data_IF_164360157216
#
_entry.id   IF_164360157216
#
_cell.length_a   1.000
_cell.length_b   1.000
_cell.length_c   1.000
_cell.angle_alpha   90.00
_cell.angle_beta   90.00
_cell.angle_gamma   90.00
#
_symmetry.space_group_name_H-M   'P 1'
#
loop_
_entity.id
_entity.type
_entity.pdbx_description
1 polymer ?
#
# COMPACT_ATOMS: atom_id res chain seq x y z
N UNK A 1 15.62 0.17 -13.44
CA UNK A 1 13.73 0.56 -14.02
C UNK A 1 13.61 -0.52 -14.73
N UNK A 2 14.66 -1.24 -15.91
CA UNK A 2 14.02 -2.52 -15.91
C UNK A 2 13.60 -3.79 -15.08
N UNK A 3 14.17 -3.92 -13.58
CA UNK A 3 13.38 -4.56 -12.52
C UNK A 3 12.28 -4.25 -12.41
N UNK A 4 11.90 -2.86 -12.24
CA UNK A 4 10.41 -2.54 -11.83
C UNK A 4 9.54 -2.91 -12.90
N UNK A 5 9.60 -2.90 -13.95
CA UNK A 5 8.49 -3.36 -15.14
C UNK A 5 8.64 -4.88 -15.11
N UNK A 6 9.73 -5.77 -15.15
CA UNK A 6 9.52 -7.15 -14.94
C UNK A 6 8.51 -7.45 -13.31
N UNK A 7 8.75 -7.03 -12.47
CA UNK A 7 8.11 -7.32 -11.23
C UNK A 7 6.63 -6.22 -11.77
N UNK A 8 6.06 -5.50 -12.16
CA UNK A 8 4.77 -4.85 -12.23
C UNK A 8 3.88 -5.85 -13.23
N UNK A 9 4.90 -6.71 -14.10
CA UNK A 9 4.21 -7.73 -15.47
C UNK A 9 4.67 -9.41 -15.34
N UNK A 10 4.84 -9.46 -14.56
CA UNK A 10 5.56 -11.02 -13.53
C UNK A 10 4.29 -11.68 -12.38
N UNK A 11 4.19 -10.40 -11.54
CA UNK A 11 3.33 -11.50 -10.62
C UNK A 11 2.34 -9.94 -10.14
N UNK A 12 1.15 -9.92 -9.49
CA UNK A 12 0.31 -8.99 -9.16
C UNK A 12 0.16 -8.93 -7.16
N UNK A 13 1.51 -9.62 -6.66
CA UNK A 13 1.38 -9.36 -4.98
C UNK A 13 2.71 -9.80 -4.40
N UNK A 14 3.45 -8.63 -4.16
CA UNK A 14 4.72 -9.16 -3.61
C UNK A 14 4.87 -8.66 -2.54
N UNK A 15 6.02 -9.09 -1.62
CA UNK A 15 6.49 -9.02 -0.21
C UNK A 15 7.93 -8.65 -0.39
N UNK A 16 8.59 -7.70 0.41
CA UNK A 16 10.19 -6.98 0.08
C UNK A 16 10.19 -6.61 1.50
N UNK A 17 11.38 -7.83 2.38
CA UNK A 17 11.85 -7.49 3.68
C UNK A 17 13.29 -7.29 3.09
N UNK A 18 13.68 -6.34 3.68
CA UNK A 18 15.11 -5.77 3.97
C UNK A 18 14.94 -4.59 4.92
N UNK A 19 16.38 -4.47 5.69
CA UNK A 19 16.68 -3.38 6.76
C UNK A 19 16.30 -2.14 5.73
N UNK A 20 16.73 -1.02 6.86
CA UNK A 20 16.97 -0.09 6.34
C UNK A 20 17.65 0.60 5.50
N UNK A 21 17.16 1.65 4.93
CA UNK A 21 18.50 2.39 3.85
C UNK A 21 18.63 1.32 2.76
N UNK A 22 18.34 0.08 2.67
CA UNK A 22 18.18 -0.99 0.97
C UNK A 22 17.36 -0.37 -0.09
N UNK A 23 17.10 1.18 -0.33
CA UNK A 23 16.28 1.62 -1.45
C UNK A 23 14.79 1.24 -1.36
N UNK A 24 13.98 0.69 -0.10
CA UNK A 24 13.06 0.29 -0.28
C UNK A 24 11.85 1.51 -0.52
N UNK A 25 12.10 2.62 -0.22
CA UNK A 25 11.38 3.85 -0.51
C UNK A 25 11.48 4.23 -2.18
N UNK A 26 12.61 3.85 -2.46
CA UNK A 26 12.42 4.44 -3.64
C UNK A 26 12.20 3.09 -4.55
N UNK A 27 12.34 2.60 -4.27
CA UNK A 27 11.45 1.12 -5.40
C UNK A 27 9.98 1.24 -5.20
N UNK A 28 9.29 1.83 -4.28
CA UNK A 28 7.91 2.07 -4.29
C UNK A 28 7.50 3.55 -4.09
N UNK A 29 8.69 4.56 -4.71
CA UNK A 29 8.26 5.92 -5.00
C UNK A 29 8.23 5.12 -6.95
N UNK A 30 9.23 4.51 -6.92
CA UNK A 30 9.63 4.38 -8.55
C UNK A 30 8.09 3.35 -8.75
N UNK A 31 7.49 2.20 -8.40
CA UNK A 31 6.08 1.62 -8.81
C UNK A 31 5.27 2.64 -8.64
N UNK A 32 5.57 3.36 -7.74
CA UNK A 32 3.97 4.33 -7.75
C UNK A 32 4.45 5.43 -8.97
N UNK A 33 5.18 6.08 -9.52
CA UNK A 33 5.38 6.54 -10.59
C UNK A 33 5.13 5.90 -11.84
N UNK A 34 5.40 5.03 -11.97
CA UNK A 34 5.31 3.87 -12.93
C UNK A 34 3.80 3.07 -13.46
N UNK A 35 2.70 3.38 -11.95
CA UNK A 35 1.78 3.01 -12.51
C UNK A 35 0.72 4.04 -12.30
N UNK A 36 1.25 5.80 -12.66
CA UNK A 36 0.50 6.80 -12.18
C UNK A 36 0.85 7.39 -13.81
N UNK A 37 1.59 6.43 -14.19
CA UNK A 37 1.54 6.58 -15.89
C UNK A 37 2.30 8.08 -16.50
N UNK A 38 3.67 7.98 -15.24
CA UNK A 38 4.38 9.49 -15.29
C UNK A 38 5.76 9.23 -16.60
N UNK A 39 5.54 9.39 -17.70
CA UNK A 39 6.32 8.75 -18.40
C UNK A 39 7.49 8.90 -18.60
N UNK A 40 7.63 10.89 -18.09
CA UNK A 40 8.55 11.58 -18.64
C UNK A 40 9.82 11.50 -17.39
N UNK A 41 9.34 10.81 -16.14
CA UNK A 41 10.00 10.69 -15.03
C UNK A 41 10.87 9.54 -15.46
N UNK A 42 10.88 8.40 -16.74
CA UNK A 42 11.12 7.22 -16.91
C UNK A 42 12.66 8.21 -18.28
N UNK A 43 12.16 8.94 -18.83
CA UNK A 43 12.87 9.40 -19.63
C UNK A 43 14.95 9.12 -19.83
N UNK A 44 14.93 8.04 -21.33
CA UNK A 44 16.42 7.78 -21.30
C UNK A 44 16.64 6.69 -20.21
N UNK A 45 15.34 5.80 -19.51
CA UNK A 45 15.67 4.96 -18.98
C UNK A 45 15.05 3.13 -19.88
N UNK A 46 16.01 2.56 -19.38
CA UNK A 46 14.62 1.03 -19.97
C UNK A 46 13.42 0.81 -20.11
N UNK A 47 13.30 1.47 -19.04
CA UNK A 47 11.43 1.54 -18.81
C UNK A 47 10.68 2.19 -19.91
N UNK A 48 11.42 3.34 -20.80
CA UNK A 48 10.53 3.86 -21.82
C UNK A 48 10.50 3.10 -22.64
N UNK A 49 11.65 2.53 -23.19
CA UNK A 49 11.58 1.33 -24.03
C UNK A 49 10.46 0.49 -24.18
N UNK A 50 10.65 -0.34 -22.72
CA UNK A 50 9.95 -1.50 -22.30
C UNK A 50 8.29 -1.33 -22.55
N UNK A 51 7.79 0.09 -21.87
CA UNK A 51 6.64 0.34 -21.31
C UNK A 51 6.28 1.04 -23.11
N UNK A 52 5.15 0.53 -23.52
CA UNK A 52 4.21 1.41 -24.70
C UNK A 52 2.29 1.45 -24.13
N UNK A 53 2.00 1.19 -23.27
CA UNK A 53 0.82 1.74 -23.26
C UNK A 53 0.91 3.27 -22.04
N UNK A 54 1.38 3.07 -20.82
CA UNK A 54 1.15 4.10 -19.81
C UNK A 54 0.40 3.95 -19.15
N UNK A 55 -0.64 3.15 -18.96
CA UNK A 55 -1.36 3.23 -18.26
C UNK A 55 -1.79 4.07 -17.27
N UNK A 56 -2.61 5.14 -16.72
CA UNK A 56 -3.42 5.57 -15.40
C UNK A 56 -3.96 4.64 -14.39
N UNK A 57 -3.41 4.15 -13.37
CA UNK A 57 -4.08 3.06 -12.31
C UNK A 57 -4.16 4.21 -11.68
N UNK A 58 -5.15 4.20 -10.76
CA UNK A 58 -5.69 3.80 -9.18
C UNK A 58 -4.35 3.74 -8.19
N UNK A 59 -3.87 4.63 -7.95
CA UNK A 59 -2.81 4.21 -6.63
C UNK A 59 -3.23 4.59 -5.31
N UNK A 60 -2.99 3.96 -4.72
CA UNK A 60 -3.09 3.93 -3.06
C UNK A 60 -1.64 3.23 -2.27
N UNK A 61 -1.18 4.49 -1.76
CA UNK A 61 -0.23 4.44 -1.47
C UNK A 61 0.22 4.77 0.22
N UNK A 62 0.43 4.17 1.16
CA UNK A 62 0.47 4.15 2.75
C UNK A 62 1.71 4.06 3.54
N UNK A 63 2.32 4.79 4.00
CA UNK A 63 4.14 5.24 4.67
C UNK A 63 2.98 4.86 5.79
N UNK A 64 4.10 3.90 6.47
CA UNK A 64 4.09 4.10 7.79
C UNK A 64 5.32 4.49 8.78
N UNK A 65 6.62 4.65 7.92
CA UNK A 65 7.22 5.17 8.66
C UNK A 65 7.43 6.77 9.01
N UNK A 66 6.08 7.31 8.73
CA UNK A 66 6.01 9.07 8.63
C UNK A 66 5.03 9.23 10.16
N UNK A 67 5.02 7.74 10.93
CA UNK A 67 4.72 8.52 12.38
C UNK A 67 5.31 7.77 13.64
N UNK A 68 4.79 8.44 14.27
CA UNK A 68 5.59 7.31 15.99
C UNK A 68 4.66 6.89 16.60
N UNK A 69 4.84 5.56 16.51
CA UNK A 69 3.46 4.79 17.31
C UNK A 69 3.59 4.12 18.77
N UNK A 70 3.35 5.01 19.45
CA UNK A 70 3.15 4.87 21.17
C UNK A 70 1.70 4.70 21.56
N UNK A 71 0.47 4.64 20.47
CA UNK A 71 -0.49 4.45 21.26
C UNK A 71 -1.44 3.88 19.98
N UNK A 72 -2.55 2.94 20.52
CA UNK A 72 -3.19 2.45 19.14
C UNK A 72 -3.80 3.63 18.16
N UNK A 73 -4.23 5.02 19.25
CA UNK A 73 -4.75 6.19 18.45
C UNK A 73 -3.83 6.54 17.30
N UNK A 74 -2.80 6.28 17.59
CA UNK A 74 -1.45 6.78 16.25
C UNK A 74 -1.74 6.23 15.29
N UNK A 75 -1.65 4.85 14.90
CA UNK A 75 -2.14 3.96 14.07
C UNK A 75 -3.85 4.58 13.39
N UNK A 76 -4.78 4.49 14.42
CA UNK A 76 -5.94 4.83 14.33
C UNK A 76 -5.85 5.83 13.26
N UNK A 77 -4.91 6.94 13.50
CA UNK A 77 -5.61 8.78 13.48
C UNK A 77 -4.63 8.14 11.54
N UNK A 78 -2.87 7.35 11.36
CA UNK A 78 -2.52 7.22 10.66
C UNK A 78 -3.30 6.71 9.20
N UNK A 79 -4.31 5.79 9.74
CA UNK A 79 -5.02 5.34 8.71
C UNK A 79 -6.17 5.96 8.58
N UNK A 80 -6.97 6.79 9.46
CA UNK A 80 -7.97 7.87 8.93
C UNK A 80 -7.39 9.10 8.35
N UNK A 81 -6.52 9.66 8.18
CA UNK A 81 -5.50 9.86 7.51
C UNK A 81 -5.57 10.12 5.43
N UNK A 82 -4.66 8.71 5.85
CA UNK A 82 -4.66 8.34 4.66
C UNK A 82 -5.87 8.31 3.61
N UNK A 83 -6.97 7.28 4.23
CA UNK A 83 -8.79 7.13 3.78
C UNK A 83 -9.08 8.65 3.58
N UNK A 84 -9.21 9.91 4.57
CA UNK A 84 -9.59 11.30 3.73
C UNK A 84 -8.70 11.35 2.89
N UNK A 85 -7.71 11.28 2.61
CA UNK A 85 -6.73 11.83 1.38
C UNK A 85 -7.38 11.15 0.20
N UNK A 86 -7.63 9.73 0.27
CA UNK A 86 -8.04 9.10 -0.72
C UNK A 86 -9.52 9.43 -1.57
N UNK A 87 -10.56 9.63 -0.46
CA UNK A 87 -11.85 10.34 -0.67
C UNK A 87 -11.95 11.37 -1.10
N UNK A 88 -10.94 12.35 -0.69
CA UNK A 88 -11.12 13.71 -1.84
C UNK A 88 -11.29 13.14 -3.01
N UNK A 89 -10.71 12.15 -3.46
CA UNK A 89 -10.78 11.50 -5.21
C UNK A 89 -11.64 10.52 -5.10
N UNK A 90 -12.34 9.65 -4.12
CA UNK A 90 -12.98 8.52 -5.00
C UNK A 90 -14.37 8.70 -3.87
N UNK A 91 -14.24 9.44 -3.03
CA UNK A 91 -15.75 10.31 -2.33
C UNK A 91 -15.49 8.78 -1.32
N UNK A 92 -16.50 9.04 -0.38
CA UNK A 92 -16.49 8.50 0.73
C UNK A 92 -18.47 8.20 0.88
N UNK A 93 -18.54 7.15 1.39
CA UNK A 93 -20.09 6.44 1.45
C UNK A 93 -20.54 6.80 3.22
N UNK A 94 -21.78 7.15 3.50
CA UNK A 94 -22.08 7.01 4.86
C UNK A 94 -22.06 5.82 5.77
N UNK A 95 -22.60 4.76 4.62
CA UNK A 95 -22.59 2.97 4.79
C UNK A 95 -21.41 2.77 5.42
N UNK A 96 -20.42 3.23 5.39
CA UNK A 96 -18.70 2.82 5.22
C UNK A 96 -18.45 3.19 6.96
N UNK A 97 -18.96 2.53 7.94
CA UNK A 97 -18.47 2.93 9.53
C UNK A 97 -17.06 2.35 9.83
N UNK A 98 -16.17 1.40 9.26
CA UNK A 98 -15.25 1.25 9.72
C UNK A 98 -14.13 1.66 8.71
N UNK A 99 -12.83 1.76 9.01
CA UNK A 99 -12.10 1.82 8.27
C UNK A 99 -11.62 0.68 7.29
N UNK A 100 -11.88 -0.31 7.62
CA UNK A 100 -11.91 -1.51 6.71
C UNK A 100 -12.81 -1.50 5.68
N UNK A 101 -13.90 -1.13 5.93
CA UNK A 101 -15.29 -0.96 4.91
C UNK A 101 -14.87 0.78 3.63
N UNK A 102 -14.54 1.60 4.59
CA UNK A 102 -13.73 2.92 4.00
C UNK A 102 -13.00 2.36 2.68
N UNK A 103 -11.94 1.65 2.93
CA UNK A 103 -10.80 1.16 1.79
C UNK A 103 -11.40 -0.10 1.06
N UNK A 104 -12.20 -0.84 1.80
CA UNK A 104 -13.00 -1.83 0.55
C UNK A 104 -14.04 -0.96 -1.18
N UNK A 105 -14.49 0.12 0.12
CA UNK A 105 -15.21 0.85 -0.81
C UNK A 105 -14.39 1.82 -1.98
N UNK A 106 -13.66 2.37 -1.81
CA UNK A 106 -12.43 3.21 -2.49
C UNK A 106 -11.99 2.16 -3.04
N UNK A 107 -11.88 0.96 -3.14
CA UNK A 107 -11.11 0.19 -3.99
C UNK A 107 -11.92 -0.22 -5.11
N UNK A 108 -13.36 -0.75 -4.93
CA UNK A 108 -14.43 -0.49 -5.58
C UNK A 108 -14.64 0.48 -6.76
N UNK A 109 -14.49 1.86 -5.86
CA UNK A 109 -15.00 3.16 -6.83
C UNK A 109 -13.72 3.53 -7.42
N UNK A 110 -12.74 3.50 -7.05
CA UNK A 110 -11.72 3.50 -8.07
C UNK A 110 -11.66 2.80 -9.18
N UNK A 111 -12.07 1.53 -8.94
CA UNK A 111 -11.92 0.40 -10.54
C UNK A 111 -13.03 0.90 -10.77
N UNK A 112 -14.46 1.30 -10.72
CA UNK A 112 -15.79 1.91 -11.33
C UNK A 112 -15.46 2.71 -11.86
N UNK A 113 -14.78 3.85 -11.31
CA UNK A 113 -14.66 5.57 -11.71
C UNK A 113 -13.55 5.55 -12.97
N UNK A 114 -12.43 4.28 -13.12
CA UNK A 114 -11.62 4.53 -13.75
C UNK A 114 -11.49 3.82 -15.12
N UNK A 115 -12.07 2.54 -14.78
CA UNK A 115 -12.03 1.40 -15.28
C UNK A 115 -10.53 0.04 -15.41
N UNK A 116 -10.25 0.87 -14.56
CA UNK A 116 -9.08 0.07 -14.06
C UNK A 116 -8.67 -0.01 -13.00
N UNK A 117 -8.00 -1.19 -12.91
CA UNK A 117 -7.73 -1.94 -11.31
C UNK A 117 -6.76 -1.71 -10.57
N UNK A 118 -6.69 -1.71 -9.00
CA UNK A 118 -6.07 -0.04 -7.88
C UNK A 118 -4.95 -1.17 -7.90
N UNK A 119 -3.56 0.12 -7.96
CA UNK A 119 -2.58 -0.79 -7.15
C UNK A 119 -2.27 -0.31 -5.99
N UNK A 120 -2.06 -0.92 -4.89
CA UNK A 120 -1.78 -0.73 -3.50
C UNK A 120 -0.28 -0.72 -3.05
N UNK A 121 0.03 0.15 -2.39
CA UNK A 121 1.48 -0.01 -2.22
C UNK A 121 1.73 0.69 -0.60
N UNK A 122 2.13 -0.35 -0.07
CA UNK A 122 2.25 -0.38 1.74
C UNK A 122 3.89 -0.60 2.11
N UNK A 123 4.07 1.04 2.57
CA UNK A 123 5.47 1.36 2.74
C UNK A 123 5.52 0.86 4.06
N UNK A 124 7.01 0.11 4.48
CA UNK A 124 7.12 0.21 5.81
C UNK A 124 5.97 -0.33 6.86
N UNK A 125 5.46 -0.99 6.61
CA UNK A 125 4.20 -1.79 7.81
C UNK A 125 4.73 -2.21 8.88
N UNK A 126 5.28 -2.86 8.80
CA UNK A 126 5.68 -3.30 10.39
C UNK A 126 6.46 -1.91 11.34
N UNK A 127 6.33 -0.95 10.88
CA UNK A 127 6.69 -0.07 11.88
C UNK A 127 6.21 0.51 13.44
N UNK A 128 4.52 0.11 12.55
CA UNK A 128 3.87 0.19 14.50
C UNK A 128 4.30 -1.02 15.44
N UNK A 129 4.60 -1.99 14.75
CA UNK A 129 5.04 -3.12 15.98
C UNK A 129 6.63 -3.51 16.43
N UNK A 130 7.11 -2.49 15.30
CA UNK A 130 8.88 -2.20 15.60
C UNK A 130 8.81 -1.49 17.04
N UNK A 131 7.98 0.12 17.14
CA UNK A 131 7.99 1.25 18.00
C UNK A 131 7.30 0.62 19.03
N UNK A 132 6.36 -0.35 19.14
CA UNK A 132 5.94 -0.89 20.47
C UNK A 132 7.17 -2.32 20.87
N UNK A 133 7.92 -2.73 20.16
CA UNK A 133 8.79 -3.78 20.73
C UNK A 133 8.57 -4.32 22.08
N UNK A 134 8.58 -2.91 22.94
CA UNK A 134 9.13 -3.25 24.19
C UNK A 134 7.39 -3.10 24.90
N UNK A 135 6.45 -3.40 24.22
CA UNK A 135 5.38 -3.27 25.17
C UNK A 135 4.28 -3.97 24.52
N UNK A 136 4.19 -5.26 24.81
CA UNK A 136 3.58 -6.65 24.43
C UNK A 136 2.24 -6.62 23.96
N UNK A 137 1.55 -5.81 24.93
CA UNK A 137 0.04 -5.44 25.16
C UNK A 137 0.02 -4.66 23.75
N UNK A 138 0.36 -3.79 23.31
CA UNK A 138 0.27 -2.16 22.82
C UNK A 138 1.02 -2.89 21.22
N UNK A 139 1.66 -3.78 21.12
CA UNK A 139 2.14 -4.26 19.52
C UNK A 139 0.62 -5.23 19.43
N UNK A 140 0.41 -6.10 20.08
CA UNK A 140 -0.93 -6.95 19.98
C UNK A 140 -2.07 -6.43 19.35
N UNK A 141 -2.46 -5.30 20.25
CA UNK A 141 -3.40 -3.94 19.55
C UNK A 141 -3.10 -3.57 18.11
N UNK A 142 -1.99 -3.14 17.87
CA UNK A 142 -1.11 -3.15 16.67
C UNK A 142 -1.58 -3.50 15.80
N UNK A 143 -1.00 -5.05 16.14
CA UNK A 143 -1.21 -6.23 14.91
C UNK A 143 -2.61 -6.17 14.32
N UNK A 144 -3.44 -6.49 15.84
CA UNK A 144 -4.82 -6.75 15.34
C UNK A 144 -5.42 -5.35 14.36
N UNK A 145 -5.44 -4.36 14.79
CA UNK A 145 -5.69 -2.97 14.15
C UNK A 145 -5.53 -3.00 12.57
N UNK A 146 -3.77 -3.04 12.19
CA UNK A 146 -3.34 -3.85 11.03
C UNK A 146 -4.55 -4.72 10.18
N UNK A 147 -4.14 -6.60 10.85
CA UNK A 147 -5.10 -7.01 10.55
C UNK A 147 -6.13 -6.45 9.91
N UNK A 148 -7.08 -6.05 10.71
CA UNK A 148 -8.60 -5.79 10.46
C UNK A 148 -8.49 -4.77 9.38
N UNK A 149 -7.98 -3.57 9.31
CA UNK A 149 -7.83 -2.95 7.99
C UNK A 149 -7.01 -3.45 6.50
N UNK A 150 -6.30 -3.96 6.71
CA UNK A 150 -6.19 -4.61 5.70
C UNK A 150 -6.68 -6.17 4.80
N UNK A 151 -7.45 -6.48 5.73
CA UNK A 151 -7.71 -7.57 6.07
C UNK A 151 -9.27 -7.71 4.30
N UNK A 152 -9.69 -6.71 3.82
CA UNK A 152 -10.53 -6.55 3.18
C UNK A 152 -9.79 -7.07 1.19
N UNK A 153 -8.56 -6.90 1.85
CA UNK A 153 -7.88 -7.35 0.29
C UNK A 153 -7.75 -8.13 -0.80
N UNK A 154 -7.38 -9.53 0.43
CA UNK A 154 -7.58 -10.99 0.36
C UNK A 154 -9.08 -11.57 -0.76
N UNK A 155 -9.88 -10.73 -0.01
CA UNK A 155 -11.61 -10.56 -1.15
C UNK A 155 -11.85 -9.71 -2.74
N UNK A 156 -10.54 -8.69 -2.58
CA UNK A 156 -10.67 -7.83 -3.47
C UNK A 156 -9.54 -7.97 -4.61
N UNK A 157 -9.54 -9.35 -4.93
CA UNK A 157 -8.65 -10.06 -5.91
C UNK A 157 -8.78 -8.91 -7.38
N UNK A 158 -10.26 -9.13 -8.06
CA UNK A 158 -10.37 -9.02 -9.21
C UNK A 158 -10.42 -7.21 -9.07
N UNK A 159 -9.98 -6.82 -8.16
CA UNK A 159 -9.75 -5.18 -8.24
C UNK A 159 -8.68 -4.69 -8.08
N UNK A 160 -7.69 -5.67 -7.63
CA UNK A 160 -6.15 -5.26 -7.72
C UNK A 160 -5.30 -5.82 -9.15
N UNK A 161 -4.10 -4.73 -9.42
CA UNK A 161 -3.60 -4.85 -10.16
C UNK A 161 -2.25 -5.17 -9.94
N UNK A 162 -2.05 -4.65 -8.52
CA UNK A 162 -0.90 -4.81 -8.11
C UNK A 162 -0.50 -4.44 -6.67
N UNK A 163 -0.38 -5.30 -5.51
CA UNK A 163 0.07 -5.21 -4.40
C UNK A 163 1.79 -5.25 -3.81
N UNK A 164 1.97 -4.51 -3.57
CA UNK A 164 3.30 -4.26 -2.95
C UNK A 164 3.68 -4.04 -1.39
N UNK A 165 4.27 -4.68 -0.55
CA UNK A 165 4.27 -4.74 0.62
C UNK A 165 5.77 -4.38 1.45
N UNK A 166 6.69 -3.77 1.99
CA UNK A 166 7.70 -3.36 2.47
C UNK A 166 7.64 -3.69 3.97
N UNK A 167 8.98 -4.23 4.59
CA UNK A 167 9.60 -3.90 5.99
C UNK A 167 10.59 -4.68 5.67
N UNK A 168 10.81 -4.50 7.37
CA UNK A 168 12.28 -4.74 7.91
C UNK A 168 12.03 -6.08 8.34
N UNK A 169 11.01 -7.05 8.73
CA UNK A 169 11.30 -8.09 9.95
C UNK A 169 10.39 -8.91 8.92
N UNK A 170 10.55 -10.27 8.60
CA UNK A 170 9.78 -11.42 7.96
C UNK A 170 8.60 -11.84 8.70
N UNK A 171 8.92 -11.39 10.20
CA UNK A 171 7.36 -11.75 10.82
C UNK A 171 6.23 -11.09 10.29
N UNK A 172 6.25 -10.21 9.60
CA UNK A 172 5.40 -8.74 9.37
C UNK A 172 4.19 -10.14 8.24
N UNK A 173 4.70 -11.04 7.17
CA UNK A 173 4.64 -11.41 6.45
C UNK A 173 3.06 -12.23 7.06
N UNK A 174 3.14 -12.90 7.55
CA UNK A 174 2.24 -14.06 8.40
C UNK A 174 1.01 -13.09 9.12
N UNK A 175 1.10 -12.10 9.22
CA UNK A 175 0.51 -11.05 10.70
C UNK A 175 -0.79 -10.77 10.20
N UNK A 176 -0.64 -9.97 8.64
CA UNK A 176 -1.77 -9.11 8.14
C UNK A 176 -2.33 -10.02 7.40
N UNK A 177 -1.98 -11.09 6.01
CA UNK A 177 -2.73 -12.05 5.31
C UNK A 177 -2.90 -13.46 5.66
N UNK A 178 -2.60 -13.87 7.16
CA UNK A 178 -2.89 -15.28 7.58
C UNK A 178 -4.89 -15.36 8.57
#
# INVERSE_FOLDING_TARGET
TELVYRLANTDSVYFLSRPRRFGKSLLVSTLEAYFQGKKDLFKGLAMERLEKAWNVYPVFHIDFSLTKYTTLFDLQEQLNLFLLRCEKVYRAEKEEKTPAARLQGMIRRAYEQTGLPVVVLIDEYDAPLLDSNSNIPLQQELRNELRKFFSPLKGLGQYLRFLFITGISKFSQMSIFS
#
